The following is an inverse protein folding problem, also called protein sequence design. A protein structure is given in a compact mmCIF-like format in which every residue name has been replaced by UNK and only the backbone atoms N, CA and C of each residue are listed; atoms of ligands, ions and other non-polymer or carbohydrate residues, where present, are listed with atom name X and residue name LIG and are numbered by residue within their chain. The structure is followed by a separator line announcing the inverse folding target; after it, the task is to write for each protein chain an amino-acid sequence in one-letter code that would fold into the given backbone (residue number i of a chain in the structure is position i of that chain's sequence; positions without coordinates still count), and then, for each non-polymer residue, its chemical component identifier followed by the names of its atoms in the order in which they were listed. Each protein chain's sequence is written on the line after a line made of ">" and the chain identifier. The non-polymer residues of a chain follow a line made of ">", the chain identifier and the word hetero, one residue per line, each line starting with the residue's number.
data_IF_739883417350
#
_entry.id   IF_739883417350
#
_cell.length_a   1.000
_cell.length_b   1.000
_cell.length_c   1.000
_cell.angle_alpha   90.00
_cell.angle_beta   90.00
_cell.angle_gamma   90.00
#
_symmetry.space_group_name_H-M   'P 1'
#
loop_
_entity.id
_entity.type
_entity.pdbx_description
1 polymer ?
#
# COMPACT_ATOMS: atom_id res chain seq x y z
N UNK A 1 6.05 8.01 14.21
CA UNK A 1 5.13 7.50 13.53
C UNK A 1 3.98 7.06 13.18
N UNK A 2 4.20 5.78 13.65
CA UNK A 2 3.03 4.46 13.86
C UNK A 2 2.36 4.72 14.92
N UNK A 3 2.60 5.14 16.34
CA UNK A 3 2.06 5.47 17.79
C UNK A 3 0.56 6.50 16.93
N UNK A 4 -0.63 6.00 17.03
CA UNK A 4 -1.62 6.57 16.76
C UNK A 4 -1.95 7.07 15.99
N UNK A 5 -1.63 6.52 14.56
CA UNK A 5 -1.73 6.59 13.41
C UNK A 5 -3.13 5.91 12.89
N UNK A 6 -4.60 6.64 12.20
CA UNK A 6 -5.94 5.98 12.43
C UNK A 6 -6.03 5.22 10.75
N UNK A 7 -4.33 5.66 10.07
CA UNK A 7 -4.33 4.62 8.87
C UNK A 7 -2.74 4.44 8.55
N UNK A 8 -2.77 3.33 8.00
CA UNK A 8 -1.48 3.45 7.47
C UNK A 8 -1.47 3.10 5.26
N UNK A 9 -0.92 3.83 5.17
CA UNK A 9 -0.52 3.52 3.63
C UNK A 9 0.84 2.76 2.99
N UNK A 10 0.47 1.92 2.46
CA UNK A 10 1.71 0.99 2.56
C UNK A 10 2.27 1.61 0.72
N UNK A 11 3.09 2.26 0.50
CA UNK A 11 3.11 2.25 -0.67
C UNK A 11 4.79 1.99 -1.76
N UNK A 12 4.49 1.01 -2.97
CA UNK A 12 5.72 0.11 -3.74
C UNK A 12 5.07 1.21 -4.92
N UNK A 13 6.27 0.87 -6.06
CA UNK A 13 6.64 0.96 -7.59
C UNK A 13 6.04 -0.16 -8.11
N UNK A 14 5.41 -0.10 -8.77
CA UNK A 14 4.89 -0.90 -10.11
C UNK A 14 5.68 -1.40 -10.71
N UNK A 15 7.13 -0.75 -11.04
CA UNK A 15 8.19 -1.34 -11.71
C UNK A 15 9.19 -1.53 -10.91
N UNK A 16 9.23 -1.63 -9.58
CA UNK A 16 10.21 -2.39 -8.75
C UNK A 16 9.89 -3.61 -8.21
N UNK A 17 9.50 -4.86 -8.10
CA UNK A 17 8.58 -5.89 -7.75
C UNK A 17 9.55 -5.73 -6.35
N UNK A 18 10.92 -5.63 -5.86
CA UNK A 18 11.68 -5.28 -4.69
C UNK A 18 11.25 -4.58 -3.59
N UNK A 19 10.62 -3.27 -3.90
CA UNK A 19 9.60 -2.64 -2.95
C UNK A 19 8.33 -3.59 -2.49
N UNK A 20 7.77 -4.19 -3.58
CA UNK A 20 6.62 -4.90 -2.38
C UNK A 20 6.90 -5.96 -1.99
N UNK A 21 8.13 -6.56 -2.23
CA UNK A 21 8.49 -7.77 -1.11
C UNK A 21 8.86 -6.87 0.02
N UNK A 22 9.53 -5.76 0.10
CA UNK A 22 10.14 -5.34 1.44
C UNK A 22 8.24 -4.73 1.78
N UNK A 23 7.61 -4.62 1.65
CA UNK A 23 6.35 -4.33 2.20
C UNK A 23 5.41 -5.28 3.19
N UNK A 24 6.20 -6.54 2.92
CA UNK A 24 5.66 -7.61 3.91
C UNK A 24 6.48 -7.60 5.33
N UNK A 25 7.75 -6.95 5.27
CA UNK A 25 8.44 -6.49 6.57
C UNK A 25 7.24 -5.60 7.21
N UNK A 26 7.23 -4.21 6.29
CA UNK A 26 6.50 -3.37 7.39
C UNK A 26 4.99 -3.96 7.14
N UNK A 27 4.36 -4.67 6.96
CA UNK A 27 3.09 -5.02 7.25
C UNK A 27 3.51 -6.01 8.68
N UNK A 28 4.56 -6.39 9.08
CA UNK A 28 4.74 -6.73 10.68
C UNK A 28 5.20 -6.04 11.24
N UNK A 29 5.73 -4.70 10.76
CA UNK A 29 6.07 -3.92 12.13
C UNK A 29 4.49 -3.15 12.21
N UNK A 30 3.48 -2.53 11.54
CA UNK A 30 2.40 -1.91 11.22
C UNK A 30 1.48 -3.04 12.17
N UNK A 31 1.80 -4.42 12.32
CA UNK A 31 0.67 -5.13 13.31
C UNK A 31 1.19 -5.15 14.56
N UNK A 32 2.63 -5.06 14.41
CA UNK A 32 3.14 -5.29 16.08
C UNK A 32 3.29 -4.06 16.76
N UNK A 33 3.34 -3.03 16.09
CA UNK A 33 3.14 -1.39 16.72
C UNK A 33 1.32 -1.44 16.70
N UNK A 34 0.09 -1.97 16.17
CA UNK A 34 -0.97 -2.44 16.54
C UNK A 34 -1.62 -2.91 17.77
N UNK A 35 -0.47 -3.67 18.09
CA UNK A 35 -0.87 -4.77 19.36
C UNK A 35 -2.01 -4.29 20.66
N UNK A 36 -0.94 -3.39 20.75
CA UNK A 36 -1.37 -2.48 21.64
C UNK A 36 -2.39 -1.21 22.05
N UNK A 37 -3.33 -1.55 20.43
CA UNK A 37 -4.23 -0.43 20.50
C UNK A 37 -5.94 -1.06 20.24
N UNK A 38 -6.93 -0.42 21.14
CA UNK A 38 -7.77 -1.34 21.38
C UNK A 38 -8.70 -0.88 19.76
N UNK A 39 -8.40 0.00 18.77
CA UNK A 39 -8.58 -0.05 17.56
C UNK A 39 -7.39 -0.20 16.04
N UNK A 40 -7.21 -1.39 15.68
CA UNK A 40 -6.02 -1.44 15.14
C UNK A 40 -5.64 -0.48 13.88
N UNK A 41 -4.84 0.17 12.80
CA UNK A 41 -5.07 1.30 12.17
C UNK A 41 -5.47 0.42 10.73
N UNK A 42 -6.45 1.28 9.52
CA UNK A 42 -6.54 1.05 8.56
C UNK A 42 -5.79 0.81 7.62
N UNK A 43 -5.38 -0.37 7.21
CA UNK A 43 -4.44 -0.29 6.04
C UNK A 43 -4.21 -0.22 4.67
N UNK A 44 -3.93 -0.08 3.73
CA UNK A 44 -4.26 0.57 2.32
C UNK A 44 -2.56 0.24 1.70
N UNK A 45 -3.11 -0.62 0.62
CA UNK A 45 -1.48 -0.95 -0.24
C UNK A 45 -1.89 0.55 -1.32
N UNK A 46 -0.77 1.05 -1.95
CA UNK A 46 -0.84 1.85 -2.64
C UNK A 46 -0.03 1.56 -3.89
N UNK A 47 -0.35 1.20 -5.01
CA UNK A 47 0.40 0.89 -6.17
C UNK A 47 1.24 2.03 -6.96
N UNK A 48 2.12 2.64 -6.82
CA UNK A 48 2.91 4.11 -6.81
C UNK A 48 3.37 3.79 -8.56
N UNK A 49 3.28 5.26 -9.61
CA UNK A 49 3.88 4.69 -10.39
C UNK A 49 3.10 4.39 -12.25
N UNK A 50 2.11 4.39 -11.29
CA UNK A 50 0.91 3.87 -12.42
C UNK A 50 0.79 4.81 -13.52
N UNK A 51 1.69 5.44 -14.34
CA UNK A 51 1.75 6.44 -15.65
C UNK A 51 2.64 5.29 -15.89
N UNK A 52 4.15 4.34 -15.35
CA UNK A 52 4.90 3.50 -16.26
C UNK A 52 4.31 2.02 -16.58
N UNK A 53 2.75 2.33 -16.86
CA UNK A 53 1.96 0.79 -16.87
C UNK A 53 2.58 0.15 -17.80
N UNK A 54 3.55 0.70 -18.99
CA UNK A 54 3.86 0.26 -20.28
C UNK A 54 5.30 -0.73 -19.90
N UNK A 55 5.90 -0.74 -18.59
CA UNK A 55 7.14 -1.08 -18.03
C UNK A 55 6.45 -1.80 -16.96
N UNK A 56 5.40 -1.80 -16.10
CA UNK A 56 5.13 -2.68 -15.55
C UNK A 56 5.13 -3.87 -15.07
N UNK A 57 6.06 -4.07 -13.80
CA UNK A 57 6.57 -5.56 -13.56
C UNK A 57 5.89 -6.50 -12.15
N UNK A 58 5.28 -5.42 -11.94
CA UNK A 58 4.12 -5.85 -10.68
C UNK A 58 2.96 -6.18 -11.29
N UNK A 59 2.37 -7.47 -11.23
CA UNK A 59 1.26 -7.73 -12.20
C UNK A 59 -0.10 -7.28 -11.41
N UNK A 60 -1.24 -6.65 -11.56
CA UNK A 60 -2.37 -5.90 -11.27
C UNK A 60 -3.03 -7.65 -10.17
N UNK A 61 -2.68 -8.89 -10.65
CA UNK A 61 -3.19 -9.81 -9.67
C UNK A 61 -2.28 -9.87 -8.52
N UNK A 62 -1.09 -9.38 -8.70
CA UNK A 62 -0.25 -10.19 -7.54
C UNK A 62 -0.10 -9.16 -6.26
N UNK A 63 -0.71 -7.50 -6.97
CA UNK A 63 -1.55 -6.79 -5.77
C UNK A 63 -2.48 -6.75 -5.25
N UNK A 64 -3.13 -7.34 -5.67
CA UNK A 64 -4.83 -7.74 -5.11
C UNK A 64 -4.82 -9.03 -4.08
N UNK A 65 -3.63 -9.66 -4.98
CA UNK A 65 -3.48 -10.92 -3.83
C UNK A 65 -2.73 -10.36 -2.79
N UNK A 66 -1.72 -9.73 -2.66
CA UNK A 66 -1.16 -8.80 -1.54
C UNK A 66 -1.84 -8.02 -0.27
N UNK A 67 -2.66 -7.19 -1.34
CA UNK A 67 -4.11 -6.54 -0.78
C UNK A 67 -4.94 -7.60 0.38
N UNK A 68 -5.42 -8.60 -0.59
CA UNK A 68 -6.04 -9.63 0.03
C UNK A 68 -5.78 -9.90 1.19
N UNK A 69 -4.67 -10.87 1.24
CA UNK A 69 -4.04 -11.73 2.24
C UNK A 69 -3.92 -10.95 3.22
N UNK A 70 -3.85 -9.65 3.31
CA UNK A 70 -3.29 -8.92 4.45
C UNK A 70 -4.51 -8.34 5.06
N UNK A 71 -5.57 -8.46 4.02
CA UNK A 71 -6.94 -7.57 4.33
C UNK A 71 -6.60 -5.71 4.39
N UNK A 72 -5.94 -5.62 3.27
CA UNK A 72 -5.57 -3.98 2.94
C UNK A 72 -6.54 -3.34 2.09
N UNK A 73 -6.79 -2.50 2.15
CA UNK A 73 -7.80 -1.25 0.47
C UNK A 73 -6.34 -1.19 -0.49
N UNK A 74 -7.05 -1.74 -1.36
CA UNK A 74 -5.98 -1.28 -2.81
C UNK A 74 -6.24 -0.11 -3.58
N UNK A 75 -5.10 0.25 -3.73
CA UNK A 75 -5.24 1.86 -4.53
C UNK A 75 -4.12 1.60 -5.45
N UNK A 76 -4.55 2.07 -6.82
CA UNK A 76 -3.23 2.56 -7.67
C UNK A 76 -3.87 3.84 -8.34
N UNK A 77 -2.21 4.26 -8.09
CA UNK A 77 -2.30 6.22 -8.57
C UNK A 77 -0.80 6.60 -9.29
N UNK A 78 -0.61 7.72 -9.63
CA UNK A 78 0.70 8.06 -10.28
C UNK A 78 0.87 9.64 -9.41
N UNK A 79 2.09 9.37 -8.59
CA UNK A 79 2.09 10.58 -7.89
C UNK A 79 2.90 11.95 -8.74
N UNK A 80 2.98 11.42 -10.20
CA UNK A 80 3.69 12.60 -11.07
C UNK A 80 2.50 12.93 -11.68
N UNK A 81 1.44 12.28 -12.20
CA UNK A 81 0.30 12.86 -13.10
C UNK A 81 -0.64 13.29 -12.24
N UNK A 82 -0.74 13.06 -11.05
CA UNK A 82 -1.87 13.13 -9.48
C UNK A 82 -2.70 12.29 -9.88
N UNK A 83 -2.82 11.24 -11.04
CA UNK A 83 -4.22 10.32 -11.06
C UNK A 83 -4.26 9.55 -9.38
N UNK A 84 -5.44 9.10 -9.31
CA UNK A 84 -5.81 8.20 -8.17
C UNK A 84 -5.40 8.75 -6.54
N UNK A 85 -4.49 9.96 -6.77
CA UNK A 85 -4.21 10.63 -5.55
C UNK A 85 -5.22 11.30 -4.90
N UNK A 86 -5.72 11.72 -4.98
CA UNK A 86 -7.12 11.94 -4.53
C UNK A 86 -8.43 11.13 -3.86
N UNK A 87 -8.59 10.13 -4.73
CA UNK A 87 -8.98 8.82 -4.27
C UNK A 87 -8.67 8.06 -3.57
N UNK A 88 -7.41 7.96 -3.19
CA UNK A 88 -6.31 7.24 -2.39
C UNK A 88 -6.51 7.79 -0.44
N UNK A 89 -7.16 9.07 -0.58
CA UNK A 89 -7.10 10.16 0.39
C UNK A 89 -8.77 10.26 0.73
N UNK A 90 -9.56 9.91 0.08
CA UNK A 90 -11.12 10.43 0.17
C UNK A 90 -12.03 9.75 0.98
N UNK A 91 -11.17 8.62 1.40
CA UNK A 91 -12.29 7.59 2.12
C UNK A 91 -12.55 7.35 3.55
#
# INVERSE_FOLDING_TARGET
>A
YLYGAHAVLLVYDVTAPSTLDVLQDWVVVVRKAARHHDRPPLMALVANKADLEHIRQVKSERHHRFAADHNMLSYVMSARTGEGVALTFQK
#
